data_IF_608219638978
#
_entry.id   IF_608219638978
#
_cell.length_a   1.000
_cell.length_b   1.000
_cell.length_c   1.000
_cell.angle_alpha   90.00
_cell.angle_beta   90.00
_cell.angle_gamma   90.00
#
_symmetry.space_group_name_H-M   'P 1'
#
loop_
_entity.id
_entity.type
_entity.pdbx_description
1 polymer ?
#
# COMPACT_ATOMS: atom_id res chain seq x y z
N UNK A 1 48.85 -3.65 -8.08
CA UNK A 1 48.20 -2.94 -6.73
C UNK A 1 47.06 -2.51 -7.36
N UNK A 2 47.29 -1.60 -8.81
CA UNK A 2 45.74 -0.83 -9.44
C UNK A 2 44.64 -1.67 -10.05
N UNK A 3 44.47 -2.55 -10.03
CA UNK A 3 43.66 -4.07 -10.49
C UNK A 3 42.76 -4.06 -9.40
N UNK A 4 43.30 -4.43 -8.20
CA UNK A 4 42.10 -4.36 -6.66
C UNK A 4 41.76 -3.32 -6.83
N UNK A 5 42.24 -1.98 -6.82
CA UNK A 5 41.17 -1.02 -6.42
C UNK A 5 40.02 -0.44 -7.81
N UNK A 6 40.26 -0.64 -8.99
CA UNK A 6 39.50 -1.24 -10.09
C UNK A 6 38.13 -2.14 -9.38
N UNK A 7 38.59 -3.31 -8.82
CA UNK A 7 37.77 -4.40 -8.40
C UNK A 7 36.80 -3.52 -7.52
N UNK A 8 37.47 -2.97 -6.94
CA UNK A 8 36.69 -3.10 -5.35
C UNK A 8 35.66 -1.19 -5.59
N UNK A 9 36.14 -0.51 -6.58
CA UNK A 9 35.32 0.83 -6.79
C UNK A 9 34.37 -0.04 -7.71
N UNK A 10 34.40 -0.92 -8.36
CA UNK A 10 32.91 -1.94 -9.29
C UNK A 10 32.50 -2.25 -8.70
N UNK A 11 32.69 -2.67 -7.23
CA UNK A 11 32.22 -3.62 -6.07
C UNK A 11 30.93 -2.49 -5.30
N UNK A 12 31.77 -1.55 -5.06
CA UNK A 12 31.09 -0.57 -4.61
C UNK A 12 29.43 0.30 -5.32
N UNK A 13 30.21 0.31 -6.12
CA UNK A 13 29.14 0.60 -7.81
C UNK A 13 27.73 0.08 -7.85
N UNK A 14 28.23 -1.27 -7.58
CA UNK A 14 27.43 -2.52 -8.03
C UNK A 14 26.33 -2.37 -6.66
N UNK A 15 26.83 -2.36 -5.12
CA UNK A 15 26.23 -2.42 -4.10
C UNK A 15 25.03 -0.89 -4.24
N UNK A 16 25.30 0.31 -4.65
CA UNK A 16 24.83 1.23 -4.48
C UNK A 16 23.51 0.98 -5.52
N UNK A 17 23.30 0.25 -6.75
CA UNK A 17 22.15 0.10 -7.39
C UNK A 17 21.27 -0.61 -6.52
N UNK A 18 21.54 -1.54 -6.00
CA UNK A 18 20.95 -2.44 -5.22
C UNK A 18 19.93 -1.87 -3.87
N UNK A 19 20.12 -0.26 -3.74
CA UNK A 19 19.84 0.10 -2.79
C UNK A 19 18.28 1.22 -3.49
N UNK A 20 17.88 0.28 -4.30
CA UNK A 20 16.24 0.52 -4.31
C UNK A 20 15.46 0.74 -3.49
N UNK A 21 15.40 1.64 -2.70
CA UNK A 21 14.35 2.20 -1.44
C UNK A 21 13.02 2.70 -2.14
N UNK A 22 12.48 1.39 -2.33
CA UNK A 22 10.61 1.55 -2.09
C UNK A 22 10.54 1.97 -1.29
N UNK A 23 10.85 3.17 -0.47
CA UNK A 23 9.93 4.05 0.23
C UNK A 23 8.62 4.34 0.37
N UNK A 24 7.91 3.33 1.27
CA UNK A 24 6.65 3.65 0.61
C UNK A 24 6.44 4.68 2.17
N UNK A 25 5.64 6.03 2.06
CA UNK A 25 5.42 6.97 2.64
C UNK A 25 4.15 6.54 3.63
N UNK A 26 3.77 5.49 3.68
CA UNK A 26 2.65 4.92 4.47
C UNK A 26 3.00 4.27 5.43
N UNK A 27 2.89 3.85 6.77
CA UNK A 27 3.58 2.84 7.54
C UNK A 27 2.90 1.83 7.54
N UNK A 28 3.48 0.02 7.89
CA UNK A 28 2.79 -0.72 7.69
C UNK A 28 1.57 -0.79 8.10
N UNK A 29 0.71 -1.51 7.37
CA UNK A 29 -0.72 -1.87 7.45
C UNK A 29 -1.68 -0.62 6.68
N UNK A 30 -0.99 -0.22 6.20
CA UNK A 30 -1.60 1.08 5.67
C UNK A 30 -0.67 0.97 3.77
N UNK A 31 -1.96 1.35 2.74
CA UNK A 31 -1.28 1.37 0.98
C UNK A 31 -1.55 2.86 0.64
N UNK A 32 -0.87 3.24 0.25
CA UNK A 32 -0.65 4.54 -0.84
C UNK A 32 -1.62 4.52 -1.87
N UNK A 33 -2.47 5.37 -2.23
CA UNK A 33 -3.86 5.52 -3.27
C UNK A 33 -3.76 6.89 -3.64
N UNK A 34 -3.63 6.95 -5.04
CA UNK A 34 -3.96 8.32 -5.58
C UNK A 34 -5.14 8.57 -5.25
N UNK A 35 -5.47 9.71 -4.82
CA UNK A 35 -6.90 10.18 -4.57
C UNK A 35 -6.55 11.60 -4.97
N UNK A 36 -7.47 12.29 -6.40
CA UNK A 36 -7.36 13.57 -7.06
C UNK A 36 -6.31 14.21 -7.00
N UNK A 37 -5.09 13.09 -7.34
CA UNK A 37 -3.82 14.26 -7.18
C UNK A 37 -2.92 14.19 -6.26
N UNK A 38 -3.34 13.19 -5.42
CA UNK A 38 -2.68 13.55 -3.65
C UNK A 38 -2.48 11.75 -3.90
N UNK A 39 -1.19 11.93 -3.30
CA UNK A 39 -1.30 10.44 -2.25
C UNK A 39 -1.76 10.48 -1.00
N UNK A 40 -2.85 9.60 -0.62
CA UNK A 40 -3.30 9.09 0.75
C UNK A 40 -2.76 7.84 1.36
N UNK A 41 -2.73 7.34 2.47
CA UNK A 41 -2.56 6.37 3.19
C UNK A 41 -3.96 6.00 3.56
N UNK A 42 -4.31 4.66 3.03
CA UNK A 42 -5.35 4.16 3.55
C UNK A 42 -5.12 2.72 4.06
N UNK A 43 -5.74 2.57 5.16
CA UNK A 43 -5.28 1.39 6.23
C UNK A 43 -6.14 0.15 5.05
N UNK A 44 -5.21 -0.97 4.86
CA UNK A 44 -5.72 -2.28 4.96
C UNK A 44 -6.97 -2.75 4.83
N UNK A 45 -7.90 -3.46 4.64
CA UNK A 45 -8.57 -3.97 4.68
C UNK A 45 -8.42 -5.51 5.53
N UNK A 46 -8.98 -6.11 6.45
CA UNK A 46 -9.08 -6.69 6.85
C UNK A 46 -10.16 -7.19 7.71
N UNK A 47 -10.55 -8.28 7.97
CA UNK A 47 -12.02 -8.55 8.42
C UNK A 47 -12.40 -8.01 9.94
N UNK A 48 -13.67 -7.50 9.59
CA UNK A 48 -14.30 -7.11 11.00
C UNK A 48 -13.51 -5.35 11.33
N UNK A 49 -12.62 -4.90 10.50
CA UNK A 49 -11.86 -3.49 10.54
C UNK A 49 -12.71 -2.40 10.48
N UNK A 50 -14.14 -2.82 10.16
CA UNK A 50 -15.21 -1.67 10.29
C UNK A 50 -15.74 -0.97 11.20
N UNK A 51 -15.47 -2.06 12.28
CA UNK A 51 -15.47 -1.69 13.88
C UNK A 51 -14.78 -0.72 14.24
N UNK A 52 -13.75 -0.34 13.81
CA UNK A 52 -12.76 0.08 14.22
C UNK A 52 -12.89 1.98 13.80
N UNK A 53 -13.57 2.37 14.44
CA UNK A 53 -14.48 3.97 14.22
C UNK A 53 -13.19 4.92 14.29
N UNK A 54 -11.87 4.38 14.50
CA UNK A 54 -10.82 5.83 14.52
C UNK A 54 -10.07 5.86 12.97
N UNK A 55 -10.20 4.55 12.22
CA UNK A 55 -9.94 4.24 11.14
C UNK A 55 -10.09 5.01 10.05
N UNK A 56 -11.98 5.71 10.20
CA UNK A 56 -12.65 5.91 9.16
C UNK A 56 -13.62 4.75 8.59
N UNK A 57 -14.13 5.02 7.12
CA UNK A 57 -14.74 4.25 6.83
C UNK A 57 -14.44 3.83 5.36
N UNK A 58 -13.10 4.12 4.78
CA UNK A 58 -12.40 3.65 3.28
C UNK A 58 -11.31 3.47 3.70
N UNK A 59 -11.12 1.71 3.28
CA UNK A 59 -9.93 1.03 3.34
C UNK A 59 -9.22 0.54 1.89
N UNK A 60 -8.13 -0.17 1.93
CA UNK A 60 -7.36 -0.44 0.93
C UNK A 60 -8.01 -2.34 0.42
N UNK A 61 -8.46 -2.56 -0.51
CA UNK A 61 -8.24 -3.78 -0.84
C UNK A 61 -7.35 -4.41 -2.14
N UNK A 62 -6.67 -5.10 -2.19
CA UNK A 62 -5.83 -5.96 -3.22
C UNK A 62 -6.69 -5.54 -4.18
N UNK A 63 -7.63 -6.37 -4.34
CA UNK A 63 -8.55 -6.94 -5.86
C UNK A 63 -9.68 -5.98 -6.06
N UNK A 64 -10.10 -4.97 -5.01
CA UNK A 64 -10.78 -3.79 -5.43
C UNK A 64 -10.46 -2.74 -5.48
N UNK A 65 -9.12 -2.21 -4.94
CA UNK A 65 -8.66 -0.86 -4.65
C UNK A 65 -9.78 -0.55 -3.83
N UNK A 66 -9.85 0.86 -3.56
CA UNK A 66 -10.74 1.96 -2.69
C UNK A 66 -12.00 0.94 -2.52
N UNK A 67 -11.95 0.66 -1.07
CA UNK A 67 -13.43 0.18 -0.24
C UNK A 67 -14.06 0.97 0.52
N UNK A 68 -15.16 1.04 0.82
CA UNK A 68 -15.84 1.97 2.15
C UNK A 68 -17.00 1.06 2.63
N UNK A 69 -17.16 0.83 4.12
CA UNK A 69 -18.31 0.65 4.69
C UNK A 69 -19.08 1.74 4.90
N UNK A 70 -20.28 1.85 4.51
CA UNK A 70 -21.13 2.70 4.78
C UNK A 70 -22.40 1.78 5.05
N UNK A 71 -24.07 2.06 5.24
CA UNK A 71 -24.60 1.97 5.72
C UNK A 71 -24.87 0.46 6.23
N UNK A 72 -23.95 -0.42 6.73
CA UNK A 72 -23.73 -1.89 7.12
C UNK A 72 -23.60 -2.35 6.15
N UNK A 73 -22.70 -1.80 4.54
CA UNK A 73 -22.70 -2.60 3.80
C UNK A 73 -21.10 -2.54 2.99
N UNK A 74 -20.24 -3.22 2.77
CA UNK A 74 -19.32 -2.50 1.75
C UNK A 74 -19.17 -2.62 0.44
N UNK A 75 -19.05 -1.56 0.10
CA UNK A 75 -19.31 -0.10 -1.26
C UNK A 75 -17.90 -0.51 -2.44
N UNK A 76 -17.22 -0.52 -3.35
CA UNK A 76 -16.55 -0.01 -4.37
C UNK A 76 -16.50 1.60 -4.34
N UNK A 77 -15.27 1.96 -4.97
CA UNK A 77 -14.89 3.81 -5.44
C UNK A 77 -16.36 3.91 -6.55
N UNK A 78 -16.82 2.76 -6.96
CA UNK A 78 -17.42 3.11 -8.33
C UNK A 78 -19.31 2.91 -7.82
N UNK A 79 -19.52 2.28 -6.54
CA UNK A 79 -20.64 2.37 -5.69
C UNK A 79 -21.46 0.86 -5.70
N UNK A 80 -20.60 -0.23 -6.45
CA UNK A 80 -21.06 -1.45 -6.29
C UNK A 80 -20.88 -2.13 -4.91
N UNK A 81 -21.63 -2.66 -4.32
CA UNK A 81 -21.99 -3.53 -3.14
C UNK A 81 -21.24 -4.60 -3.34
N UNK A 82 -20.32 -5.21 -2.61
CA UNK A 82 -19.70 -6.14 -2.40
C UNK A 82 -20.63 -7.05 -1.31
N UNK A 83 -20.54 -8.08 -1.28
CA UNK A 83 -20.51 -9.24 -0.57
C UNK A 83 -19.33 -9.75 0.50
N UNK A 84 -19.51 -10.05 1.95
CA UNK A 84 -18.24 -10.35 2.69
C UNK A 84 -17.69 -11.51 2.16
N UNK A 85 -18.06 -12.32 1.45
CA UNK A 85 -17.05 -13.53 0.69
C UNK A 85 -16.42 -13.05 -0.14
N UNK A 86 -16.67 -11.79 -0.82
CA UNK A 86 -16.14 -11.09 -1.84
C UNK A 86 -14.47 -10.94 -1.39
N UNK A 87 -14.22 -10.37 -0.36
CA UNK A 87 -13.14 -9.96 0.68
C UNK A 87 -12.32 -10.53 1.08
N UNK A 88 -13.00 -12.10 1.50
CA UNK A 88 -11.82 -12.98 2.47
C UNK A 88 -10.53 -13.57 1.06
#
# INVERSE_FOLDING_TARGET
MVKNYLQITVAVFLLLILQSCDSTLCDEGFTEVDQNGGTVCLPDYVVGIEKSTWLGTDFYHSDFGVIAFKDGSWVTSYGEKLELSDLD
#
